data_IF_498782154824
#
_entry.id   IF_498782154824
#
_cell.length_a   1.000
_cell.length_b   1.000
_cell.length_c   1.000
_cell.angle_alpha   90.00
_cell.angle_beta   90.00
_cell.angle_gamma   90.00
#
_symmetry.space_group_name_H-M   'P 1'
#
loop_
_entity.id
_entity.type
_entity.pdbx_description
1 polymer ?
#
# COMPACT_ATOMS: atom_id res chain seq x y z
N UNK A 1 43.34 -59.19 -2.96
CA UNK A 1 42.44 -58.32 -1.31
C UNK A 1 42.38 -57.27 -1.90
N UNK A 2 41.40 -56.39 -2.60
CA UNK A 2 40.79 -55.69 -1.71
C UNK A 2 40.96 -54.53 -0.45
N UNK A 3 41.09 -53.61 -0.95
CA UNK A 3 41.08 -52.22 -0.01
C UNK A 3 40.65 -51.46 -0.48
N UNK A 4 39.02 -50.91 -0.37
CA UNK A 4 38.21 -49.88 -0.60
C UNK A 4 38.70 -48.80 0.40
N UNK A 5 37.82 -47.87 0.15
CA UNK A 5 38.02 -46.75 1.14
C UNK A 5 39.33 -45.26 0.96
N UNK A 6 38.98 -44.73 0.39
CA UNK A 6 38.00 -43.43 0.82
C UNK A 6 38.17 -42.22 0.04
N UNK A 7 37.33 -41.92 -0.63
CA UNK A 7 36.65 -40.79 -1.73
C UNK A 7 35.74 -40.00 -0.74
N UNK A 8 36.66 -38.88 -0.30
CA UNK A 8 36.03 -38.06 0.99
C UNK A 8 35.30 -37.05 -0.64
N UNK A 9 33.85 -37.35 -0.29
CA UNK A 9 33.18 -36.74 -0.86
C UNK A 9 33.19 -35.09 -0.36
N UNK A 10 33.63 -34.13 -0.55
CA UNK A 10 33.64 -32.96 -0.39
C UNK A 10 31.93 -32.01 -0.55
N UNK A 11 31.11 -32.67 0.12
CA UNK A 11 29.55 -32.04 0.52
C UNK A 11 30.02 -30.65 0.63
N UNK A 12 29.71 -29.96 0.05
CA UNK A 12 30.07 -28.32 0.51
C UNK A 12 28.29 -28.45 0.26
N UNK A 13 28.01 -28.65 1.62
CA UNK A 13 26.00 -27.87 2.05
C UNK A 13 26.33 -26.60 2.05
N UNK A 14 25.87 -26.14 0.50
CA UNK A 14 25.35 -25.09 0.37
C UNK A 14 23.60 -24.88 1.00
N UNK A 15 23.82 -24.25 2.01
CA UNK A 15 22.80 -23.47 3.49
C UNK A 15 21.91 -22.84 1.92
N UNK A 16 21.35 -23.64 1.67
CA UNK A 16 19.90 -22.87 1.00
C UNK A 16 19.32 -22.05 2.09
N UNK A 17 19.52 -20.96 2.28
CA UNK A 17 18.55 -19.89 3.09
C UNK A 17 17.58 -19.31 2.22
N UNK A 18 16.66 -20.58 3.16
CA UNK A 18 15.26 -20.44 2.39
C UNK A 18 14.43 -19.64 3.66
N UNK A 19 14.53 -18.53 2.91
CA UNK A 19 13.82 -17.17 4.01
C UNK A 19 11.87 -17.59 3.45
N UNK A 20 11.85 -17.73 4.98
CA UNK A 20 9.57 -18.26 4.50
C UNK A 20 9.38 -16.88 5.66
N UNK A 21 8.10 -16.32 4.50
CA UNK A 21 7.30 -15.44 5.38
C UNK A 21 7.48 -15.62 7.13
N UNK A 22 7.73 -14.87 7.70
CA UNK A 22 7.59 -14.81 8.97
C UNK A 22 6.56 -13.59 9.73
N UNK A 23 5.61 -14.31 11.08
CA UNK A 23 4.45 -13.55 11.30
C UNK A 23 5.29 -13.71 13.02
N UNK A 24 5.74 -12.69 13.49
CA UNK A 24 6.35 -11.94 15.16
C UNK A 24 5.37 -11.62 15.70
N UNK A 25 5.59 -12.15 17.12
CA UNK A 25 4.94 -11.17 18.33
C UNK A 25 6.02 -10.56 19.01
N UNK A 26 6.47 -9.71 18.43
CA UNK A 26 7.17 -8.37 19.60
C UNK A 26 7.01 -7.63 20.48
N UNK A 27 7.71 -7.75 21.34
CA UNK A 27 7.26 -5.83 22.43
C UNK A 27 8.67 -4.88 22.42
N UNK A 28 8.34 -4.29 23.01
CA UNK A 28 9.06 -3.07 23.37
C UNK A 28 8.86 -2.52 24.71
N UNK A 29 9.80 -1.83 25.39
CA UNK A 29 9.32 -1.28 26.28
C UNK A 29 9.27 0.17 26.08
N UNK A 30 8.48 1.23 26.37
CA UNK A 30 8.09 2.56 26.20
C UNK A 30 7.58 2.99 27.14
N UNK A 31 7.92 4.07 27.73
CA UNK A 31 7.33 4.67 29.18
C UNK A 31 7.64 3.91 30.27
N UNK A 32 7.92 2.83 30.37
CA UNK A 32 8.11 1.87 31.48
C UNK A 32 6.49 0.55 31.45
N UNK A 33 5.80 0.91 29.92
CA UNK A 33 5.14 -0.04 29.99
C UNK A 33 5.87 -1.08 28.79
N UNK A 34 5.29 -2.22 28.93
CA UNK A 34 6.01 -3.12 27.81
C UNK A 34 4.54 -3.07 26.57
N UNK A 35 4.63 -2.80 25.42
CA UNK A 35 3.98 -2.09 24.09
C UNK A 35 4.02 -3.66 23.41
N UNK A 36 2.87 -4.16 22.77
CA UNK A 36 3.21 -5.29 21.64
C UNK A 36 2.47 -5.01 20.10
N UNK A 37 3.24 -5.66 19.37
CA UNK A 37 3.07 -5.68 17.92
C UNK A 37 3.04 -7.05 17.28
N UNK A 38 2.70 -7.17 16.38
CA UNK A 38 2.59 -8.22 15.75
C UNK A 38 3.48 -7.42 13.79
N UNK A 39 4.33 -8.02 13.62
CA UNK A 39 5.22 -7.71 12.41
C UNK A 39 5.19 -8.90 11.36
N UNK A 40 4.75 -8.86 10.21
CA UNK A 40 5.19 -9.59 9.02
C UNK A 40 5.76 -9.42 8.32
N UNK A 41 6.71 -10.36 8.04
CA UNK A 41 7.62 -10.14 6.98
C UNK A 41 7.55 -10.92 5.79
N UNK A 42 7.96 -10.34 4.42
CA UNK A 42 7.35 -11.57 3.37
C UNK A 42 8.59 -12.12 2.94
N UNK A 43 8.53 -13.18 2.53
CA UNK A 43 9.41 -13.88 1.88
C UNK A 43 10.37 -13.76 1.16
N UNK A 44 10.08 -12.88 0.38
CA UNK A 44 11.09 -11.56 -0.59
C UNK A 44 11.57 -10.76 -0.28
N UNK A 45 11.78 -10.85 1.31
CA UNK A 45 12.44 -9.58 2.18
C UNK A 45 14.08 -10.17 2.08
N UNK A 46 15.07 -9.13 1.28
CA UNK A 46 16.57 -9.22 1.39
C UNK A 46 16.68 -8.29 2.29
N UNK A 47 17.21 -8.43 3.38
CA UNK A 47 18.38 -7.84 4.02
C UNK A 47 19.42 -6.90 3.46
N UNK A 48 19.78 -7.03 2.70
CA UNK A 48 20.82 -5.62 1.50
C UNK A 48 19.92 -5.34 0.87
N UNK A 49 19.00 -5.06 0.43
CA UNK A 49 18.17 -4.11 0.01
C UNK A 49 16.92 -3.28 1.40
N UNK A 50 16.77 -2.14 1.33
CA UNK A 50 16.15 -1.23 1.69
C UNK A 50 14.82 -1.29 1.15
N UNK A 51 13.64 -1.97 2.25
CA UNK A 51 11.99 -2.07 2.39
C UNK A 51 11.05 -1.20 2.83
N UNK A 52 10.05 -0.43 2.13
CA UNK A 52 9.24 -0.26 2.78
C UNK A 52 8.57 -0.89 3.71
N UNK A 53 8.02 0.10 4.74
CA UNK A 53 7.58 -0.34 6.25
C UNK A 53 5.67 0.43 6.39
N UNK A 54 4.57 -0.50 6.72
CA UNK A 54 3.50 -0.35 6.69
C UNK A 54 2.94 -0.52 7.98
N UNK A 55 2.72 0.87 8.71
CA UNK A 55 2.27 0.57 10.23
C UNK A 55 0.93 0.57 10.08
N UNK A 56 0.11 -0.06 10.33
CA UNK A 56 -1.51 -0.75 10.08
C UNK A 56 -1.84 -0.83 11.97
N UNK A 57 -2.99 -0.10 11.98
CA UNK A 57 -3.50 0.68 13.56
C UNK A 57 -5.33 -0.19 13.25
N UNK A 58 -5.56 -1.09 14.37
CA UNK A 58 -6.68 -1.43 14.56
C UNK A 58 -7.58 -0.76 15.36
N UNK A 59 -8.70 -1.10 15.15
CA UNK A 59 -9.78 0.56 15.66
C UNK A 59 -10.05 -0.04 16.84
N UNK A 60 -10.17 1.25 18.08
CA UNK A 60 -11.28 1.07 19.27
C UNK A 60 -11.77 -0.67 19.96
N UNK A 61 -11.38 -0.88 20.55
CA UNK A 61 -11.94 -2.50 21.12
C UNK A 61 -11.35 -3.68 20.59
N UNK A 62 -10.83 -3.32 19.25
CA UNK A 62 -9.96 -4.23 18.34
C UNK A 62 -8.64 -5.06 18.66
N UNK A 63 -8.12 -5.65 18.22
CA UNK A 63 -6.68 -5.90 18.46
C UNK A 63 -5.95 -5.92 16.95
N UNK A 64 -4.41 -6.38 17.59
CA UNK A 64 -3.40 -6.53 16.13
C UNK A 64 -3.59 -7.61 15.46
N UNK A 65 -4.20 -8.87 16.12
CA UNK A 65 -4.44 -9.93 15.02
C UNK A 65 -5.49 -9.57 14.83
N UNK A 66 -7.16 -8.84 15.20
CA UNK A 66 -7.75 -8.56 14.71
C UNK A 66 -7.80 -7.75 12.99
N UNK A 67 -7.27 -7.07 13.00
CA UNK A 67 -6.59 -6.17 12.20
C UNK A 67 -6.16 -6.85 11.13
N UNK A 68 -4.69 -7.64 11.70
CA UNK A 68 -3.90 -7.97 10.64
C UNK A 68 -4.76 -9.40 9.97
N UNK A 69 -5.73 -10.10 10.06
CA UNK A 69 -6.30 -10.76 9.80
C UNK A 69 -7.40 -10.22 8.42
N UNK A 70 -8.14 -9.31 8.73
CA UNK A 70 -9.17 -8.93 8.02
C UNK A 70 -8.89 -7.77 7.10
N UNK A 71 -7.99 -7.15 7.76
CA UNK A 71 -6.87 -5.95 6.61
C UNK A 71 -6.36 -6.68 4.96
N UNK A 72 -5.54 -7.88 5.00
CA UNK A 72 -5.04 -8.68 4.11
C UNK A 72 -3.86 -8.38 3.39
N UNK A 73 -3.25 -7.28 4.66
CA UNK A 73 -1.76 -6.58 4.22
C UNK A 73 -0.50 -7.32 3.88
N UNK A 74 -1.27 -8.36 4.68
CA UNK A 74 0.45 -9.66 4.05
C UNK A 74 0.57 -10.18 3.08
N UNK A 75 -0.70 -10.27 2.37
CA UNK A 75 -0.60 -10.78 0.69
C UNK A 75 -0.50 -9.89 0.19
N UNK A 76 -0.40 -8.70 0.41
CA UNK A 76 -0.02 -7.46 -0.31
C UNK A 76 1.53 -7.40 -0.29
N UNK A 77 1.83 -7.34 1.43
CA UNK A 77 3.09 -7.66 1.76
C UNK A 77 4.06 -8.59 0.74
N UNK A 78 3.51 -9.60 0.61
CA UNK A 78 4.19 -11.13 -0.14
C UNK A 78 4.41 -10.59 -1.68
N UNK A 79 3.70 -9.91 -2.37
CA UNK A 79 3.37 -9.07 -3.75
C UNK A 79 4.21 -8.30 -3.86
N UNK A 80 4.53 -7.15 -3.16
CA UNK A 80 4.62 -5.78 -3.12
C UNK A 80 5.79 -5.88 -2.42
N UNK A 81 6.57 -6.66 -1.54
CA UNK A 81 7.76 -6.58 -0.67
C UNK A 81 8.14 -5.51 0.42
N UNK A 82 6.86 -5.51 1.08
CA UNK A 82 7.07 -4.25 2.23
C UNK A 82 6.68 -5.12 3.11
N UNK A 83 7.18 -4.54 4.74
CA UNK A 83 7.03 -5.34 6.00
C UNK A 83 6.15 -4.31 6.24
N UNK A 84 5.08 -5.22 7.18
CA UNK A 84 3.73 -4.33 7.59
C UNK A 84 3.65 -4.93 9.31
N UNK A 85 3.92 -3.62 10.01
CA UNK A 85 3.56 -4.11 11.61
C UNK A 85 2.07 -3.51 12.14
N UNK A 86 1.80 -4.38 12.93
CA UNK A 86 0.23 -4.45 13.48
C UNK A 86 0.76 -4.41 15.27
N UNK A 87 0.96 -2.33 15.61
CA UNK A 87 0.69 -2.00 16.55
C UNK A 87 -0.04 -2.56 17.54
N UNK A 88 -0.23 -2.89 18.91
CA UNK A 88 -1.45 -3.15 20.04
C UNK A 88 -1.59 -2.16 20.71
N UNK A 89 -3.06 -1.43 20.66
CA UNK A 89 -3.13 -0.13 21.58
C UNK A 89 -3.29 -1.06 23.21
N UNK A 90 -3.29 0.17 24.17
CA UNK A 90 -2.80 0.19 25.56
C UNK A 90 -4.22 0.22 26.04
N UNK A 91 -4.52 0.07 27.03
CA UNK A 91 -6.23 -0.46 27.58
C UNK A 91 -6.89 1.15 27.98
N UNK A 92 -7.84 1.90 27.56
CA UNK A 92 -8.55 2.90 28.39
C UNK A 92 -9.73 2.31 28.21
N UNK A 93 -10.31 1.93 29.97
CA UNK A 93 -11.20 1.83 30.20
C UNK A 93 -11.74 0.38 30.10
N UNK A 94 -10.51 -0.93 29.86
CA UNK A 94 -10.69 -2.07 29.57
C UNK A 94 -10.75 -2.47 28.12
N UNK A 95 -10.60 -1.84 27.51
CA UNK A 95 -10.74 -1.92 26.13
C UNK A 95 -9.53 -1.11 25.41
N UNK A 96 -9.19 -1.69 24.46
CA UNK A 96 -7.84 -1.25 23.18
C UNK A 96 -8.32 0.16 22.38
N UNK A 97 -7.17 0.72 22.95
CA UNK A 97 -7.43 2.22 22.00
C UNK A 97 -6.03 2.45 21.79
N UNK A 98 -6.40 3.98 20.67
CA UNK A 98 -4.92 4.62 20.43
C UNK A 98 -4.99 6.15 21.00
N UNK A 99 -4.20 6.94 22.24
CA UNK A 99 -4.43 7.74 22.60
C UNK A 99 -4.43 8.94 21.50
N UNK A 100 -5.86 9.52 21.05
CA UNK A 100 -5.94 10.56 19.77
C UNK A 100 -6.85 11.51 19.78
N UNK A 101 -6.38 12.23 21.18
CA UNK A 101 -7.13 13.08 22.20
C UNK A 101 -8.68 13.09 21.70
N UNK A 102 -9.65 14.04 22.36
CA UNK A 102 -10.97 14.40 22.06
C UNK A 102 -11.56 13.28 22.93
N UNK A 103 -11.82 12.63 22.44
CA UNK A 103 -12.79 11.64 23.07
C UNK A 103 -11.88 10.32 23.64
N UNK A 104 -10.59 10.79 23.59
CA UNK A 104 -9.45 9.65 24.56
C UNK A 104 -9.11 10.61 25.53
N UNK A 105 -9.79 11.66 25.94
CA UNK A 105 -8.61 12.41 27.21
C UNK A 105 -8.92 11.59 28.40
N UNK A 106 -9.27 10.64 28.75
CA UNK A 106 -8.47 10.13 29.91
C UNK A 106 -7.53 9.04 29.91
N UNK A 107 -6.68 9.43 28.59
CA UNK A 107 -5.67 7.99 28.02
C UNK A 107 -4.20 8.86 28.51
N UNK A 108 -3.29 8.43 28.91
CA UNK A 108 -2.09 8.98 29.27
C UNK A 108 -1.21 8.26 28.50
N UNK A 109 -1.59 7.10 27.17
CA UNK A 109 -0.53 6.68 26.55
C UNK A 109 0.11 7.53 25.43
N UNK A 110 1.28 7.50 25.92
CA UNK A 110 2.41 8.32 24.48
C UNK A 110 1.94 7.30 22.90
N UNK A 111 1.25 7.17 22.49
CA UNK A 111 1.24 5.99 21.36
C UNK A 111 1.78 7.09 20.11
N UNK A 112 2.31 8.11 20.07
CA UNK A 112 3.57 8.50 19.01
C UNK A 112 4.94 8.36 19.27
N UNK A 113 5.18 8.51 20.62
CA UNK A 113 6.58 8.14 20.98
C UNK A 113 6.35 6.90 20.94
N UNK A 114 5.55 6.05 21.54
CA UNK A 114 5.40 4.26 21.03
C UNK A 114 5.95 4.02 19.94
N UNK A 115 5.05 4.54 19.17
CA UNK A 115 5.60 4.65 17.16
C UNK A 115 6.46 4.44 16.88
N UNK A 116 7.33 5.62 17.51
CA UNK A 116 8.78 6.51 17.18
C UNK A 116 9.60 5.21 17.41
N UNK A 117 9.83 5.20 19.26
CA UNK A 117 10.76 3.82 19.27
C UNK A 117 10.54 2.81 18.83
N UNK A 118 9.06 2.00 18.18
CA UNK A 118 8.88 0.92 17.59
C UNK A 118 9.88 0.77 15.99
N UNK A 119 9.71 1.96 15.61
CA UNK A 119 10.28 2.20 13.87
C UNK A 119 11.75 2.47 14.34
N UNK A 120 12.54 2.80 15.52
CA UNK A 120 13.69 2.73 15.80
C UNK A 120 14.36 1.23 16.25
N UNK A 121 13.35 0.15 16.80
CA UNK A 121 13.44 -0.68 17.14
C UNK A 121 13.77 -1.54 16.07
N UNK A 122 12.74 -1.37 15.69
CA UNK A 122 12.62 -2.34 13.71
C UNK A 122 13.88 -1.88 13.12
N UNK A 123 14.25 -1.07 13.01
CA UNK A 123 15.40 -0.32 11.85
C UNK A 123 16.30 -0.91 12.34
N UNK A 124 16.99 -1.08 13.57
CA UNK A 124 17.95 -1.84 13.97
C UNK A 124 18.15 -3.02 13.81
N UNK A 125 16.81 -3.82 13.45
CA UNK A 125 17.41 -5.30 13.06
C UNK A 125 17.02 -5.66 11.74
N UNK A 126 16.36 -4.79 11.29
CA UNK A 126 15.72 -4.52 9.98
C UNK A 126 16.11 -3.31 8.95
N UNK A 127 16.76 -3.67 7.21
CA UNK A 127 16.74 -2.85 6.74
C UNK A 127 15.64 -2.28 6.02
N UNK A 128 15.23 -1.22 6.59
CA UNK A 128 14.17 -0.30 6.59
C UNK A 128 14.00 0.80 5.52
N UNK A 129 14.07 1.27 4.50
CA UNK A 129 13.51 2.47 3.57
C UNK A 129 13.23 3.36 4.60
N UNK A 130 13.78 4.30 5.55
CA UNK A 130 13.47 5.13 6.37
C UNK A 130 12.56 6.41 5.31
N UNK A 131 12.66 6.64 4.20
CA UNK A 131 12.01 7.61 3.37
C UNK A 131 10.66 6.89 3.23
N UNK A 132 10.52 5.57 3.20
CA UNK A 132 8.88 5.21 2.60
C UNK A 132 8.62 3.91 4.05
N UNK A 133 8.48 5.08 5.03
CA UNK A 133 7.52 4.76 6.13
C UNK A 133 6.17 5.34 5.93
N UNK A 134 5.08 4.45 6.31
CA UNK A 134 3.72 5.12 5.64
C UNK A 134 2.98 4.05 7.06
N UNK A 135 1.86 4.98 7.09
CA UNK A 135 0.90 4.85 8.51
C UNK A 135 -0.42 4.67 7.72
N UNK A 136 -1.46 3.45 8.31
CA UNK A 136 -2.66 3.36 7.67
C UNK A 136 -3.79 2.44 8.74
N UNK A 137 -4.86 2.55 9.07
CA UNK A 137 -5.62 1.89 9.90
C UNK A 137 -7.31 2.09 9.41
N UNK A 138 -8.02 1.38 10.80
CA UNK A 138 -9.24 1.20 11.05
C UNK A 138 -9.81 2.26 12.01
N UNK A 139 -10.49 3.45 11.74
CA UNK A 139 -11.57 3.59 13.10
C UNK A 139 -10.43 4.45 13.75
N UNK A 140 -10.87 4.15 15.24
CA UNK A 140 -9.28 4.52 15.74
C UNK A 140 -8.14 4.88 15.14
N UNK A 141 -7.36 3.47 14.90
CA UNK A 141 -6.18 3.48 14.14
C UNK A 141 -6.10 4.35 12.85
N UNK A 142 -7.66 4.94 12.53
CA UNK A 142 -7.43 5.71 10.89
C UNK A 142 -7.29 6.87 11.62
N UNK A 143 -7.89 7.62 12.55
CA UNK A 143 -7.27 8.67 13.79
C UNK A 143 -5.77 9.25 14.24
N UNK A 144 -5.28 7.97 14.51
CA UNK A 144 -3.88 7.21 14.52
C UNK A 144 -2.98 8.02 13.77
N UNK A 145 -3.01 7.37 12.22
CA UNK A 145 -2.57 7.91 10.78
C UNK A 145 -2.49 8.88 10.78
N UNK A 146 -3.37 9.82 10.97
CA UNK A 146 -3.34 11.53 11.03
C UNK A 146 -2.63 12.10 12.05
N UNK A 147 -2.91 11.41 13.18
CA UNK A 147 -2.09 12.05 14.71
C UNK A 147 -0.45 11.89 14.31
N UNK A 148 -0.39 10.60 13.59
CA UNK A 148 1.24 10.15 13.46
C UNK A 148 1.53 11.63 11.96
N UNK A 149 0.95 11.78 10.77
CA UNK A 149 1.06 12.54 10.13
C UNK A 149 1.22 13.63 10.32
N UNK A 150 0.62 14.38 11.91
CA UNK A 150 0.30 15.37 12.38
C UNK A 150 1.90 15.84 13.22
N UNK A 151 2.47 14.72 13.78
CA UNK A 151 3.17 14.71 15.19
C UNK A 151 4.32 13.59 14.79
N UNK A 152 4.19 13.04 13.42
CA UNK A 152 5.69 12.38 13.62
C UNK A 152 5.77 12.28 12.15
N UNK A 153 5.49 13.14 11.21
CA UNK A 153 5.74 13.80 9.74
C UNK A 153 7.45 13.45 9.41
N UNK A 154 7.71 13.61 9.74
CA UNK A 154 9.40 13.58 9.96
C UNK A 154 10.03 11.86 9.30
N UNK A 155 8.83 11.25 9.90
CA UNK A 155 8.82 9.46 9.45
C UNK A 155 8.23 8.86 8.61
N UNK A 156 6.82 9.91 8.83
CA UNK A 156 6.12 9.44 8.01
C UNK A 156 5.58 9.92 6.17
N UNK A 157 5.72 9.13 5.53
CA UNK A 157 5.62 9.39 4.04
C UNK A 157 4.69 9.66 3.52
N UNK A 158 3.37 8.77 3.95
CA UNK A 158 2.48 8.94 3.75
C UNK A 158 1.11 8.88 4.56
N UNK A 159 -0.07 8.81 4.61
CA UNK A 159 -0.84 8.14 5.32
C UNK A 159 -2.15 7.90 4.52
N UNK A 160 -2.92 7.07 5.10
CA UNK A 160 -4.02 6.63 4.92
C UNK A 160 -5.12 5.94 6.16
N UNK A 161 -6.30 6.63 6.11
CA UNK A 161 -7.26 6.30 6.81
C UNK A 161 -8.15 5.00 6.44
N UNK A 162 -8.98 4.46 6.76
CA UNK A 162 -10.19 3.50 6.71
C UNK A 162 -10.97 4.45 7.60
N UNK A 163 -12.33 4.30 7.65
CA UNK A 163 -13.79 4.65 8.57
C UNK A 163 -12.72 5.72 9.59
N UNK A 164 -11.66 6.32 9.71
CA UNK A 164 -11.25 7.05 11.19
C UNK A 164 -11.35 8.83 10.22
N UNK A 165 -11.06 9.92 10.94
CA UNK A 165 -11.06 10.65 11.29
C UNK A 165 -10.20 11.76 11.53
N UNK A 166 -10.17 13.09 12.14
CA UNK A 166 -9.58 13.47 13.14
C UNK A 166 -10.41 14.25 13.82
N UNK A 167 -9.68 14.03 14.94
CA UNK A 167 -10.24 14.75 16.50
C UNK A 167 -10.05 16.84 16.24
N UNK A 168 -11.32 17.14 16.98
CA UNK A 168 -10.68 19.10 16.98
C UNK A 168 -9.48 18.92 17.32
N UNK A 169 -9.01 18.41 18.54
CA UNK A 169 -7.30 18.81 18.77
C UNK A 169 -6.42 18.19 17.74
N UNK A 170 -6.63 16.99 17.09
CA UNK A 170 -5.28 16.95 16.16
C UNK A 170 -5.65 17.92 15.10
N UNK A 171 -6.49 18.18 14.51
CA UNK A 171 -6.93 19.13 13.43
C UNK A 171 -6.41 20.34 13.46
N UNK A 172 -6.57 21.15 15.52
CA UNK A 172 -6.06 22.22 15.30
C UNK A 172 -4.83 22.33 15.41
N UNK A 173 -4.04 21.57 15.95
CA UNK A 173 -2.85 21.36 16.09
C UNK A 173 -1.72 20.42 15.57
N UNK A 174 -2.73 20.58 14.05
CA UNK A 174 -1.35 19.67 13.18
C UNK A 174 -0.45 20.73 12.18
N UNK A 175 0.60 20.07 12.40
CA UNK A 175 1.61 21.16 11.80
C UNK A 175 3.12 19.90 11.24
N UNK A 176 2.50 19.16 9.91
CA UNK A 176 3.49 18.32 9.36
C UNK A 176 4.53 19.35 8.74
N UNK A 177 5.81 18.12 8.60
CA UNK A 177 7.18 19.23 8.70
C UNK A 177 7.48 19.20 6.70
N UNK A 178 6.16 17.71 6.31
CA UNK A 178 6.59 18.47 4.61
C UNK A 178 4.80 18.29 4.34
N UNK A 179 4.64 18.10 3.06
CA UNK A 179 3.47 18.05 2.12
C UNK A 179 3.51 16.24 2.32
N UNK A 180 1.96 15.88 3.06
CA UNK A 180 1.75 14.06 3.37
C UNK A 180 0.65 14.29 2.46
N UNK A 181 1.26 13.50 1.20
CA UNK A 181 -0.11 12.75 1.04
C UNK A 181 -1.08 12.26 1.74
N UNK A 182 -2.39 11.99 1.54
CA UNK A 182 -3.38 11.61 2.04
C UNK A 182 -4.28 10.56 1.68
N UNK A 183 -4.63 9.54 2.26
CA UNK A 183 -5.75 8.97 1.47
C UNK A 183 -6.93 8.28 2.28
N UNK A 184 -8.14 8.90 2.36
CA UNK A 184 -9.18 8.80 3.05
C UNK A 184 -10.40 7.98 2.23
N UNK A 185 -10.91 6.67 2.64
CA UNK A 185 -11.89 6.09 2.68
C UNK A 185 -13.01 5.90 3.77
N UNK A 186 -14.12 6.15 3.31
CA UNK A 186 -15.35 6.09 4.23
C UNK A 186 -16.99 6.19 3.72
N UNK A 187 -17.75 5.50 4.33
CA UNK A 187 -18.74 5.40 4.19
C UNK A 187 -19.97 6.12 4.22
N UNK A 188 -20.54 6.98 3.72
CA UNK A 188 -21.47 8.40 4.30
C UNK A 188 -22.41 7.77 4.78
N UNK A 189 -23.07 6.58 5.49
CA UNK A 189 -24.12 6.20 6.36
C UNK A 189 -22.96 5.66 7.40
N UNK A 190 -21.81 5.83 7.66
CA UNK A 190 -20.91 6.12 9.13
C UNK A 190 -21.99 6.16 10.37
N UNK A 191 -22.54 5.22 11.11
CA UNK A 191 -23.01 5.44 12.35
C UNK A 191 -21.86 5.62 13.42
N UNK A 192 -21.01 5.07 12.95
CA UNK A 192 -19.61 5.20 14.10
C UNK A 192 -19.08 6.81 13.86
N UNK A 193 -18.16 6.83 13.02
CA UNK A 193 -17.07 8.01 13.10
C UNK A 193 -18.51 8.82 11.97
N UNK A 194 -18.90 9.81 12.19
CA UNK A 194 -19.80 10.28 11.54
C UNK A 194 -19.71 11.22 9.88
N UNK A 195 -19.56 10.50 8.72
CA UNK A 195 -19.39 11.42 7.26
C UNK A 195 -19.01 12.96 8.00
N UNK A 196 -20.60 13.53 8.17
CA UNK A 196 -20.80 14.56 8.15
C UNK A 196 -20.13 15.17 9.14
N UNK A 197 -19.14 14.33 10.49
CA UNK A 197 -18.85 15.05 11.80
C UNK A 197 -19.68 15.15 12.79
N UNK A 198 -18.79 15.23 14.09
CA UNK A 198 -19.42 15.60 15.05
C UNK A 198 -18.88 16.33 16.39
N UNK A 199 -19.49 16.55 17.34
CA UNK A 199 -18.54 17.73 18.62
C UNK A 199 -17.29 17.20 18.78
N UNK A 200 -16.99 15.86 18.87
CA UNK A 200 -15.81 15.08 18.83
C UNK A 200 -14.89 14.39 17.67
N UNK A 201 -15.38 14.95 16.55
CA UNK A 201 -15.31 14.60 15.19
C UNK A 201 -15.48 15.37 14.02
N UNK A 202 -14.02 15.92 13.46
CA UNK A 202 -14.31 16.51 12.55
C UNK A 202 -14.87 15.89 10.95
N UNK A 203 -15.65 16.38 10.53
CA UNK A 203 -16.23 16.15 8.93
C UNK A 203 -15.13 15.33 8.33
N UNK A 204 -15.30 14.51 7.00
CA UNK A 204 -14.49 13.61 6.41
C UNK A 204 -13.95 14.75 5.65
N UNK A 205 -15.50 15.78 4.69
CA UNK A 205 -15.07 17.09 4.11
C UNK A 205 -14.04 17.91 4.74
N UNK A 206 -14.26 18.60 6.11
CA UNK A 206 -12.86 19.35 6.62
C UNK A 206 -11.97 18.66 6.56
N UNK A 207 -11.49 16.78 7.19
CA UNK A 207 -10.48 16.53 7.14
C UNK A 207 -9.35 16.78 5.32
N UNK A 208 -10.57 16.06 4.49
CA UNK A 208 -9.85 16.47 3.21
C UNK A 208 -10.04 17.82 2.46
N UNK A 209 -10.64 18.89 3.29
CA UNK A 209 -9.85 20.40 3.18
C UNK A 209 -8.78 20.62 3.36
N UNK A 210 -8.28 20.07 5.16
CA UNK A 210 -7.83 20.72 5.18
C UNK A 210 -5.76 19.81 4.74
N UNK A 211 -6.39 19.07 4.34
CA UNK A 211 -5.23 18.12 3.55
C UNK A 211 -4.53 18.68 2.25
N UNK A 212 -6.43 19.04 1.46
CA UNK A 212 -5.59 20.36 0.16
C UNK A 212 -5.19 21.18 0.41
N UNK A 213 -5.57 21.99 0.98
CA UNK A 213 -4.86 23.47 1.40
C UNK A 213 -3.61 23.42 2.17
N UNK A 214 -3.05 22.23 3.11
CA UNK A 214 -1.77 22.01 3.56
C UNK A 214 -1.00 21.64 2.47
N UNK A 215 -1.57 20.72 1.85
CA UNK A 215 -0.73 20.29 0.77
C UNK A 215 -0.29 21.10 -0.98
N UNK A 216 -1.26 22.20 -0.49
CA UNK A 216 -1.45 22.70 -1.43
C UNK A 216 -1.63 22.60 -3.17
N UNK A 217 -2.58 21.67 -2.78
CA UNK A 217 -3.33 21.01 -3.81
C UNK A 217 -4.11 21.76 -5.00
N UNK A 218 -4.18 21.22 -6.19
CA UNK A 218 -5.80 21.77 -7.22
C UNK A 218 -6.82 21.88 -6.58
N UNK A 219 -7.34 23.34 -6.50
CA UNK A 219 -8.60 23.62 -6.16
C UNK A 219 -9.62 22.63 -6.51
N UNK A 220 -9.89 22.04 -7.60
CA UNK A 220 -10.56 21.18 -8.07
C UNK A 220 -10.42 19.81 -7.92
N UNK A 221 -11.52 19.48 -7.42
CA UNK A 221 -11.21 17.89 -7.67
C UNK A 221 -12.02 17.08 -8.73
N UNK A 222 -10.69 15.66 -9.60
CA UNK A 222 -11.41 14.93 -10.51
C UNK A 222 -11.63 13.90 -9.69
N UNK A 223 -13.15 13.47 -10.31
CA UNK A 223 -14.70 13.10 -9.72
C UNK A 223 -14.60 11.73 -10.40
N UNK A 224 -14.61 10.21 -10.18
CA UNK A 224 -14.99 9.30 -11.08
C UNK A 224 -15.73 8.43 -10.30
N UNK A 225 -16.66 8.15 -10.75
CA UNK A 225 -17.75 6.86 -10.09
C UNK A 225 -17.00 5.82 -10.29
N UNK A 226 -16.71 5.02 -9.36
CA UNK A 226 -16.05 3.37 -9.83
C UNK A 226 -17.47 2.41 -9.63
N UNK A 227 -16.97 1.46 -10.61
CA UNK A 227 -17.77 0.28 -11.03
C UNK A 227 -18.47 -0.41 -10.25
N UNK A 228 -20.06 -0.30 -9.71
CA UNK A 228 -20.60 -1.35 -8.79
C UNK A 228 -20.59 -2.51 -9.22
N UNK A 229 -19.63 -3.55 -9.08
CA UNK A 229 -19.54 -5.23 -9.38
C UNK A 229 -20.29 -5.85 -8.41
N UNK A 230 -20.82 -5.56 -7.23
CA UNK A 230 -21.11 -5.97 -6.11
C UNK A 230 -22.54 -5.52 -6.17
N UNK A 231 -23.50 -5.26 -7.01
CA UNK A 231 -24.63 -4.65 -6.85
C UNK A 231 -25.70 -4.85 -5.89
N UNK A 232 -25.24 -6.01 -5.11
CA UNK A 232 -26.27 -6.29 -3.37
C UNK A 232 -25.71 -5.98 -1.91
N UNK A 233 -24.76 -5.37 -2.07
CA UNK A 233 -24.12 -5.25 -1.11
C UNK A 233 -24.60 -3.40 -0.71
N UNK A 234 -25.46 -3.05 -1.10
CA UNK A 234 -26.40 -1.82 -0.81
C UNK A 234 -25.31 -0.46 -0.75
N UNK A 235 -24.30 -0.69 -1.84
CA UNK A 235 -23.23 1.00 -1.68
C UNK A 235 -22.61 0.88 -2.76
N UNK A 236 -22.32 1.85 -3.43
CA UNK A 236 -21.53 2.50 -4.66
C UNK A 236 -20.10 3.05 -4.22
N UNK A 237 -19.13 3.51 -5.05
CA UNK A 237 -18.19 3.89 -4.65
C UNK A 237 -17.53 5.39 -6.00
N UNK A 238 -17.43 6.28 -5.00
CA UNK A 238 -17.18 7.51 -5.54
C UNK A 238 -15.48 7.93 -5.06
N UNK A 239 -14.55 8.22 -6.04
CA UNK A 239 -13.21 8.84 -6.31
C UNK A 239 -13.07 9.91 -6.24
N UNK A 240 -12.71 10.74 -5.74
CA UNK A 240 -12.56 12.26 -5.21
C UNK A 240 -11.03 12.63 -5.32
N UNK A 241 -10.32 13.07 -6.59
CA UNK A 241 -8.56 13.55 -6.06
C UNK A 241 -8.77 14.43 -5.98
N UNK A 242 -7.69 14.97 -5.73
CA UNK A 242 -6.63 16.79 -5.58
C UNK A 242 -5.76 16.32 -6.09
N UNK A 243 -4.80 17.19 -7.03
CA UNK A 243 -3.53 16.57 -7.00
C UNK A 243 -2.82 17.76 -7.75
N UNK A 244 -1.35 17.58 -8.17
CA UNK A 244 -0.69 18.59 -8.18
C UNK A 244 -0.21 19.34 -7.00
N UNK A 245 -0.02 18.56 -5.80
CA UNK A 245 0.11 19.43 -4.72
C UNK A 245 1.59 19.12 -4.59
N UNK A 246 2.43 20.24 -3.26
CA UNK A 246 3.64 20.63 -3.50
C UNK A 246 4.20 19.31 -3.24
N UNK A 247 5.46 19.36 -3.78
CA UNK A 247 6.53 17.54 -3.86
C UNK A 247 5.26 17.03 -5.00
N UNK A 248 4.56 17.09 -5.38
CA UNK A 248 3.26 16.09 -6.31
C UNK A 248 2.58 15.08 -5.40
N UNK A 249 2.57 15.76 -3.80
CA UNK A 249 1.44 14.90 -3.21
C UNK A 249 0.35 14.89 -3.80
N UNK A 250 -0.57 14.25 -3.06
CA UNK A 250 -2.06 14.25 -3.71
C UNK A 250 -2.96 14.09 -2.35
N UNK A 251 -4.41 13.89 -2.54
CA UNK A 251 -5.55 14.38 -1.58
C UNK A 251 -6.18 13.32 -2.29
N UNK A 252 -6.55 12.09 -1.74
CA UNK A 252 -8.02 11.06 -2.40
C UNK A 252 -8.91 10.90 -1.78
N UNK A 253 -9.71 10.84 -1.85
CA UNK A 253 -10.83 10.21 -1.00
C UNK A 253 -12.05 9.41 -1.85
N UNK A 254 -11.96 8.23 -1.30
CA UNK A 254 -12.91 7.13 -1.19
C UNK A 254 -14.35 7.49 -0.75
N UNK A 255 -15.27 7.83 -1.14
CA UNK A 255 -16.44 8.30 -0.84
C UNK A 255 -17.24 6.97 -0.94
N UNK A 256 -17.68 5.94 0.23
CA UNK A 256 -18.26 4.84 -0.02
C UNK A 256 -20.11 5.08 0.20
N UNK A 257 -21.16 5.90 -0.99
CA UNK A 257 -22.46 5.88 -0.76
C UNK A 257 -23.32 4.67 -0.50
N UNK A 258 -23.94 4.79 0.90
CA UNK A 258 -24.30 3.75 1.44
C UNK A 258 -23.77 3.16 2.23
N UNK A 259 -22.46 2.98 2.27
CA UNK A 259 -21.58 2.40 2.99
C UNK A 259 -21.85 2.55 4.73
N UNK A 260 -21.55 1.49 5.16
CA UNK A 260 -21.19 2.09 7.11
C UNK A 260 -19.99 1.98 7.18
N UNK A 261 -19.83 1.84 8.78
CA UNK A 261 -18.35 1.92 9.48
C UNK A 261 -17.75 0.29 8.98
N UNK A 262 -17.21 0.18 7.85
CA UNK A 262 -16.73 -1.08 7.54
C UNK A 262 -15.10 -0.47 7.22
N UNK A 263 -14.66 -2.10 6.81
CA UNK A 263 -13.16 -2.18 6.00
C UNK A 263 -13.93 -2.79 4.30
N UNK A 264 -14.01 -1.47 3.50
CA UNK A 264 -14.26 -2.01 2.08
C UNK A 264 -13.70 -3.54 1.37
N UNK A 265 -14.20 -4.46 0.80
CA UNK A 265 -13.66 -5.58 0.47
C UNK A 265 -13.12 -6.94 1.47
N UNK A 266 -13.33 -6.52 2.67
CA UNK A 266 -13.51 -7.69 3.66
C UNK A 266 -15.23 -7.68 4.39
N UNK A 267 -15.43 -6.58 4.27
CA UNK A 267 -17.08 -6.06 4.81
C UNK A 267 -17.27 -5.21 4.35
N UNK A 268 -18.57 -5.23 3.99
CA UNK A 268 -19.45 -3.28 3.31
C UNK A 268 -19.55 -3.37 2.51
N UNK A 269 -18.90 -2.62 1.74
CA UNK A 269 -18.94 -2.26 0.02
C UNK A 269 -17.96 -4.03 0.00
N UNK A 270 -18.11 -4.06 -1.34
CA UNK A 270 -17.33 -5.02 -2.13
C UNK A 270 -16.88 -4.85 -3.41
N UNK A 271 -16.94 -3.75 -3.82
CA UNK A 271 -16.90 -3.14 -5.20
C UNK A 271 -15.00 -2.83 -5.02
N UNK A 272 -14.57 -2.43 -4.11
CA UNK A 272 -13.41 -2.15 -3.92
C UNK A 272 -12.41 -2.84 -2.97
N UNK A 273 -11.23 -3.08 -2.96
CA UNK A 273 -10.84 -3.76 -1.95
C UNK A 273 -9.74 -2.62 -1.00
N UNK A 274 -10.00 -2.02 -0.10
CA UNK A 274 -9.30 -1.02 0.71
C UNK A 274 -8.17 -1.20 0.88
N UNK A 275 -7.24 -1.92 1.28
CA UNK A 275 -6.43 -2.40 1.32
C UNK A 275 -4.81 -2.03 0.16
N UNK A 276 -5.71 -2.69 -1.34
CA UNK A 276 -5.12 -2.78 -2.33
C UNK A 276 -5.11 -1.25 -2.67
N UNK A 277 -5.94 -0.41 -2.30
CA UNK A 277 -6.23 1.23 -2.81
C UNK A 277 -5.19 1.36 -1.68
N UNK A 278 -5.01 1.54 -0.56
CA UNK A 278 -4.16 2.10 0.87
C UNK A 278 -2.42 1.90 -0.30
N UNK A 279 -2.53 0.93 -0.51
CA UNK A 279 -0.74 0.03 -1.15
C UNK A 279 -0.37 0.70 -2.14
N UNK A 280 -1.90 1.05 -3.64
CA UNK A 280 -1.67 1.34 -4.65
C UNK A 280 -1.19 2.86 -4.59
N UNK A 281 -1.72 3.92 -3.62
CA UNK A 281 -1.72 4.87 -3.53
C UNK A 281 -0.20 5.57 -2.35
N UNK A 282 0.13 5.00 -1.21
CA UNK A 282 0.77 5.07 -0.32
C UNK A 282 2.41 4.50 -1.08
N UNK A 283 2.25 3.89 -2.00
CA UNK A 283 3.72 3.42 -1.93
C UNK A 283 4.11 3.85 -3.38
N UNK A 284 3.76 5.24 -3.58
CA UNK A 284 4.15 6.41 -4.88
C UNK A 284 5.40 7.25 -4.47
N UNK A 285 4.99 7.28 -2.75
CA UNK A 285 6.08 8.39 -2.38
C UNK A 285 6.93 7.99 -1.51
N UNK A 286 8.16 8.77 -1.21
CA UNK A 286 8.84 8.70 -0.25
C UNK A 286 8.55 9.85 0.45
N UNK A 287 9.10 10.45 1.48
CA UNK A 287 9.03 11.24 2.67
C UNK A 287 9.62 13.15 1.98
N UNK A 288 10.32 13.02 0.65
CA UNK A 288 10.42 14.02 -0.09
C UNK A 288 8.86 14.00 -1.04
N UNK A 289 8.52 13.30 -0.99
CA UNK A 289 6.85 13.01 -2.54
C UNK A 289 7.31 12.26 -3.36
N UNK A 290 6.51 12.20 -4.51
CA UNK A 290 6.36 11.49 -5.71
C UNK A 290 7.86 11.79 -6.26
N UNK A 291 8.72 10.73 -7.01
CA UNK A 291 10.00 10.78 -7.66
C UNK A 291 9.46 11.45 -9.01
N UNK A 292 8.42 11.29 -9.56
CA UNK A 292 8.09 12.08 -11.10
C UNK A 292 7.18 12.65 -10.55
N UNK A 293 6.86 13.74 -10.58
CA UNK A 293 5.99 14.62 -11.13
C UNK A 293 5.39 14.88 -12.55
N UNK A 294 3.93 14.04 -12.46
CA UNK A 294 3.17 14.11 -14.19
C UNK A 294 2.94 15.69 -14.19
N UNK A 295 4.25 16.17 -15.41
CA UNK A 295 4.10 17.65 -15.69
C UNK A 295 2.50 17.44 -16.96
N UNK A 296 1.70 18.53 -16.69
CA UNK A 296 0.17 18.52 -17.66
C UNK A 296 0.92 19.68 -18.90
N UNK A 297 2.32 19.84 -19.27
CA UNK A 297 2.77 20.76 -19.98
C UNK A 297 3.04 20.00 -21.58
N UNK A 298 2.37 19.30 -22.25
CA UNK A 298 2.41 19.20 -23.89
C UNK A 298 1.58 19.18 -24.54
N UNK A 299 0.36 20.40 -24.53
CA UNK A 299 -0.59 20.74 -25.18
C UNK A 299 -0.65 22.33 -25.26
N UNK A 300 0.31 22.94 -25.93
CA UNK A 300 0.16 24.32 -27.45
C UNK A 300 1.62 24.08 -27.88
N UNK A 301 1.91 23.70 -28.80
CA UNK A 301 2.48 24.69 -30.28
C UNK A 301 2.43 24.03 -31.45
N UNK A 302 1.95 24.83 -32.46
CA UNK A 302 2.32 24.62 -33.72
C UNK A 302 3.50 25.35 -34.48
N UNK A 303 4.15 24.38 -34.98
CA UNK A 303 5.36 24.82 -35.99
C UNK A 303 4.86 23.90 -37.30
N UNK A 304 5.35 23.84 -38.62
CA UNK A 304 5.06 23.83 -40.03
C UNK A 304 6.66 23.38 -39.96
N UNK A 305 6.59 22.93 -41.64
CA UNK A 305 7.72 22.55 -42.15
C UNK A 305 9.27 21.93 -42.01
N UNK A 306 9.80 20.53 -41.96
CA UNK A 306 10.51 20.35 -43.23
C UNK A 306 11.49 19.50 -43.00
N UNK A 307 11.24 18.80 -44.45
CA UNK A 307 11.97 17.43 -44.72
C UNK A 307 13.10 17.63 -44.61
N UNK A 308 13.89 16.66 -43.52
CA UNK A 308 15.43 15.75 -44.39
C UNK A 308 15.10 14.12 -42.95
N UNK A 309 14.80 13.29 -43.92
CA UNK A 309 15.03 12.01 -43.66
C UNK A 309 16.38 11.84 -42.49
N UNK A 310 15.65 11.31 -41.31
CA UNK A 310 16.53 10.42 -40.08
C UNK A 310 15.31 9.54 -39.60
N UNK A 311 15.49 8.21 -39.85
CA UNK A 311 14.10 7.43 -38.99
C UNK A 311 14.26 7.27 -37.90
N UNK A 312 13.49 8.34 -36.91
CA UNK A 312 13.59 8.51 -35.30
C UNK A 312 12.88 6.94 -34.97
N UNK A 313 13.74 6.72 -34.09
CA UNK A 313 13.31 5.35 -33.12
C UNK A 313 12.38 5.75 -32.39
N UNK A 314 11.06 5.73 -32.75
CA UNK A 314 9.78 6.16 -32.17
C UNK A 314 9.52 5.17 -30.56
N UNK A 315 9.65 6.45 -29.58
CA UNK A 315 8.21 6.71 -29.14
C UNK A 315 7.85 5.30 -28.48
N UNK A 316 8.86 4.33 -27.25
CA UNK A 316 7.78 3.11 -26.73
C UNK A 316 8.00 3.57 -25.44
N UNK A 317 8.47 4.68 -25.17
CA UNK A 317 8.79 4.98 -23.43
C UNK A 317 7.59 6.07 -22.96
N UNK A 318 6.83 5.70 -22.73
CA UNK A 318 5.23 6.84 -22.34
C UNK A 318 4.49 6.08 -21.80
N UNK A 319 4.69 5.73 -20.02
CA UNK A 319 3.74 5.40 -19.49
C UNK A 319 3.44 3.91 -19.19
N UNK A 320 3.80 3.45 -18.18
CA UNK A 320 4.00 1.95 -17.42
C UNK A 320 2.78 1.62 -15.94
N UNK A 321 1.70 1.25 -16.20
CA UNK A 321 0.98 1.32 -15.97
C UNK A 321 0.22 0.04 -14.90
N UNK A 322 -0.37 0.23 -13.32
CA UNK A 322 -0.34 -0.90 -12.26
C UNK A 322 -0.93 -1.93 -13.50
N UNK A 323 0.16 -2.91 -13.34
CA UNK A 323 0.12 -4.42 -13.56
C UNK A 323 -0.51 -5.27 -12.81
N UNK A 324 -2.21 -5.39 -13.31
CA UNK A 324 -2.32 -6.62 -12.38
C UNK A 324 -2.55 -8.19 -13.18
N UNK A 325 -2.41 -9.44 -12.59
CA UNK A 325 -1.67 -10.39 -13.02
C UNK A 325 -2.60 -11.38 -12.10
N UNK A 326 -4.03 -12.21 -13.07
CA UNK A 326 -4.79 -12.92 -12.36
C UNK A 326 -4.99 -14.31 -13.32
N UNK A 327 -5.81 -15.12 -12.44
CA UNK A 327 -5.40 -15.99 -11.26
C UNK A 327 -3.91 -16.21 -10.88
N UNK A 328 -3.28 -15.85 -10.08
CA UNK A 328 -1.49 -16.58 -9.69
C UNK A 328 -1.64 -17.19 -8.87
N UNK A 329 -1.63 -18.29 -8.34
CA UNK A 329 -1.43 -19.04 -9.60
C UNK A 329 -2.21 -19.55 -10.29
N UNK A 330 -2.05 -20.18 -11.24
CA UNK A 330 -2.80 -20.68 -12.55
C UNK A 330 -2.75 -22.11 -13.37
N UNK A 331 -3.36 -22.34 -13.81
CA UNK A 331 -2.89 -24.02 -14.25
C UNK A 331 -2.82 -23.80 -15.57
N UNK A 332 -3.64 -22.91 -16.49
CA UNK A 332 -3.01 -22.76 -17.78
C UNK A 332 -3.21 -21.56 -18.20
N UNK A 333 -3.97 -20.17 -17.60
CA UNK A 333 -3.58 -18.92 -18.59
C UNK A 333 -3.89 -17.61 -17.64
N UNK A 334 -3.55 -17.01 -17.76
CA UNK A 334 -2.96 -15.99 -16.44
C UNK A 334 -3.67 -14.43 -17.32
N UNK A 335 -4.81 -13.58 -16.11
CA UNK A 335 -5.28 -12.74 -17.33
C UNK A 335 -4.04 -10.93 -16.58
N UNK A 336 -3.88 -10.70 -17.95
CA UNK A 336 -2.61 -9.10 -17.79
C UNK A 336 -3.78 -8.54 -17.67
N UNK A 337 -4.18 -7.43 -16.44
CA UNK A 337 -4.55 -6.22 -16.74
C UNK A 337 -3.98 -5.30 -16.20
N UNK A 338 -4.33 -4.05 -17.65
CA UNK A 338 -3.65 -2.69 -17.64
C UNK A 338 -4.44 -1.83 -18.04
N UNK A 339 -4.13 -0.40 -18.02
CA UNK A 339 -4.94 0.78 -17.95
C UNK A 339 -5.02 0.98 -19.84
N UNK A 340 -3.34 0.70 -20.13
CA UNK A 340 -2.58 1.18 -21.98
C UNK A 340 -3.75 0.04 -22.55
N UNK A 341 -3.81 0.20 -23.93
CA UNK A 341 -4.63 -0.49 -25.36
C UNK A 341 -3.35 -0.52 -25.90
N UNK A 342 -1.83 -0.28 -25.40
CA UNK A 342 -1.11 -0.38 -26.11
C UNK A 342 -0.30 -1.78 -26.79
N UNK A 343 0.25 -1.97 -27.64
CA UNK A 343 0.70 -3.65 -27.94
C UNK A 343 1.67 -3.90 -27.24
N UNK A 344 2.30 -4.69 -26.29
CA UNK A 344 3.63 -4.87 -25.82
C UNK A 344 4.09 -6.32 -25.85
N UNK A 345 5.52 -6.08 -25.49
CA UNK A 345 6.33 -7.32 -25.81
C UNK A 345 6.28 -8.17 -24.44
N UNK A 346 6.37 -9.28 -23.98
CA UNK A 346 6.46 -10.01 -23.12
C UNK A 346 7.41 -11.34 -23.33
N UNK A 347 8.30 -11.85 -21.85
CA UNK A 347 9.04 -12.75 -21.91
C UNK A 347 8.37 -13.49 -20.68
N UNK A 348 8.59 -14.60 -20.88
CA UNK A 348 8.59 -15.78 -19.26
C UNK A 348 10.09 -16.54 -19.26
N UNK A 349 10.29 -16.37 -18.27
CA UNK A 349 11.49 -17.13 -17.89
C UNK A 349 11.49 -17.82 -16.45
N UNK A 350 12.72 -18.73 -16.42
CA UNK A 350 12.58 -19.33 -15.13
C UNK A 350 13.07 -19.08 -14.24
N UNK A 351 13.43 -19.09 -13.46
CA UNK A 351 13.76 -18.25 -12.11
C UNK A 351 15.31 -18.31 -12.21
N UNK A 352 16.18 -19.53 -12.89
CA UNK A 352 16.97 -19.35 -13.18
C UNK A 352 17.20 -18.03 -14.59
N UNK A 353 16.76 -17.49 -14.99
CA UNK A 353 16.76 -16.99 -16.32
C UNK A 353 16.71 -17.22 -17.89
N UNK A 354 16.43 -18.67 -17.53
CA UNK A 354 16.20 -19.39 -18.82
C UNK A 354 14.94 -18.91 -19.66
N UNK A 355 14.49 -18.34 -20.83
CA UNK A 355 13.36 -17.92 -21.59
C UNK A 355 12.68 -19.35 -21.58
N UNK A 356 11.61 -19.32 -21.34
CA UNK A 356 10.53 -20.18 -21.90
C UNK A 356 9.50 -20.00 -22.80
N UNK A 357 9.00 -18.21 -22.86
CA UNK A 357 7.67 -18.22 -23.16
C UNK A 357 8.27 -16.64 -24.03
N UNK A 358 7.93 -15.93 -24.90
CA UNK A 358 7.72 -14.80 -24.88
C UNK A 358 6.38 -14.33 -26.09
N UNK A 359 6.32 -13.53 -26.11
CA UNK A 359 4.99 -12.61 -27.61
C UNK A 359 4.66 -11.14 -27.42
N UNK A 360 3.69 -10.73 -27.88
CA UNK A 360 3.26 -9.44 -27.74
C UNK A 360 1.65 -9.62 -27.21
N UNK A 361 1.13 -8.99 -26.17
CA UNK A 361 -0.35 -8.79 -25.47
C UNK A 361 -0.87 -7.33 -26.29
N UNK A 362 -1.73 -7.87 -27.23
CA UNK A 362 -2.48 -6.99 -27.98
C UNK A 362 -3.19 -6.26 -27.23
N UNK A 363 -4.04 -4.63 -27.61
CA UNK A 363 -5.12 -4.33 -26.78
C UNK A 363 -6.54 -6.05 -26.67
N UNK A 364 -6.81 -6.76 -27.55
CA UNK A 364 -7.75 -7.49 -27.51
C UNK A 364 -7.36 -8.18 -27.05
N UNK A 365 -6.07 -8.80 -26.63
CA UNK A 365 -5.16 -10.04 -25.80
C UNK A 365 -5.76 -10.19 -24.43
N UNK A 366 -6.80 -10.80 -23.81
CA UNK A 366 -7.00 -11.18 -22.73
C UNK A 366 -5.94 -11.98 -21.30
N UNK A 367 -4.90 -12.12 -21.85
CA UNK A 367 -3.66 -12.62 -21.21
C UNK A 367 -2.82 -13.79 -21.83
N UNK A 368 -2.17 -14.53 -20.90
CA UNK A 368 -1.41 -15.38 -21.53
C UNK A 368 -1.46 -16.55 -20.77
N UNK A 369 -1.82 -17.37 -22.29
CA UNK A 369 -1.08 -19.10 -22.29
C UNK A 369 -0.20 -19.72 -21.74
N UNK A 370 -0.35 -20.16 -21.02
CA UNK A 370 0.59 -21.24 -19.96
C UNK A 370 0.69 -22.92 -20.11
N UNK A 371 -0.55 -23.16 -20.69
CA UNK A 371 -0.62 -24.76 -21.04
C UNK A 371 0.50 -25.41 -21.35
N UNK A 372 1.30 -24.87 -21.87
CA UNK A 372 2.32 -25.72 -22.99
C UNK A 372 3.63 -25.41 -21.22
N UNK A 373 3.18 -25.01 -20.54
CA UNK A 373 4.68 -24.70 -19.39
C UNK A 373 4.21 -25.68 -18.34
N UNK A 374 5.60 -26.56 -17.68
CA UNK A 374 5.44 -26.65 -16.63
C UNK A 374 5.32 -26.59 -15.34
N UNK A 375 4.33 -27.40 -14.52
CA UNK A 375 4.20 -26.70 -13.38
C UNK A 375 5.77 -26.21 -12.39
N UNK A 376 5.36 -24.83 -12.01
CA UNK A 376 6.83 -24.20 -11.80
C UNK A 376 6.54 -22.54 -11.70
N UNK A 377 7.44 -22.52 -10.94
CA UNK A 377 7.82 -20.85 -10.95
C UNK A 377 8.51 -19.96 -11.60
N UNK A 378 7.53 -18.89 -12.45
CA UNK A 378 8.53 -18.45 -13.69
C UNK A 378 8.33 -16.96 -13.18
N UNK A 379 8.98 -15.92 -13.82
CA UNK A 379 9.11 -14.65 -14.13
C UNK A 379 8.87 -14.12 -15.15
N UNK A 380 7.61 -13.37 -15.23
CA UNK A 380 7.19 -12.71 -16.24
C UNK A 380 7.80 -11.50 -16.14
N UNK A 381 8.08 -11.30 -17.44
CA UNK A 381 8.75 -9.74 -17.93
C UNK A 381 7.28 -8.84 -19.04
N UNK A 382 6.95 -7.42 -18.69
CA UNK A 382 6.55 -6.99 -19.41
C UNK A 382 6.80 -5.43 -19.69
N UNK A 383 7.48 -5.16 -20.59
CA UNK A 383 8.45 -3.54 -20.11
C UNK A 383 9.60 -3.61 -19.68
N UNK A 384 9.70 -2.77 -18.36
CA UNK A 384 10.22 -2.93 -17.46
C UNK A 384 10.26 -3.28 -16.32
N UNK A 385 8.97 -3.92 -15.98
CA UNK A 385 8.52 -4.80 -14.83
C UNK A 385 8.94 -6.58 -15.01
N UNK A 386 9.23 -7.21 -14.15
CA UNK A 386 8.82 -8.39 -13.71
C UNK A 386 8.10 -8.91 -12.45
N UNK A 387 7.48 -9.62 -12.67
CA UNK A 387 6.24 -10.50 -12.04
C UNK A 387 6.07 -12.29 -12.06
N UNK A 388 6.39 -12.53 -10.64
CA UNK A 388 6.57 -13.63 -10.39
C UNK A 388 5.23 -14.75 -10.84
N UNK A 389 5.09 -15.47 -11.49
CA UNK A 389 4.15 -16.41 -11.71
C UNK A 389 4.28 -17.63 -11.32
N UNK A 390 3.07 -18.22 -10.76
CA UNK A 390 2.75 -19.77 -10.31
C UNK A 390 2.18 -20.26 -11.38
N UNK A 391 2.39 -21.43 -12.46
CA UNK A 391 1.77 -22.17 -13.40
C UNK A 391 1.58 -23.90 -12.02
N UNK A 392 0.52 -24.25 -12.03
CA UNK A 392 -0.19 -25.20 -11.38
C UNK A 392 -0.50 -26.39 -12.27
N UNK A 393 -0.63 -27.70 -11.82
CA UNK A 393 -1.14 -28.97 -13.01
C UNK A 393 -2.33 -28.44 -13.29
#
# INVERSE_FOLDING_TARGET
>A
MKNYLLMMLLLIMFSIICNAQETITGTIIHDNEEREYIMYIPASYDPTIASPLVLCFHGYTSSANTIMSYSGFNQIADTANFIVVYPQGTLLNGNTHWNVGGWTLNSTADDVGFTNALLDSISAEYTIDSSKVYSTGMSNGGFMSFLLACQLSERIAAVASVTGSMTPEIFNDCDPQHPTPVLQIHGNADGTVPYSGASWTKSIKQVVEYWVDFNNTTASADTTDIDDINTNDGSKVEKIMFTQGDSCSSVVHYKVKGGDHTWPGAWGNMDIKASAIVWDFISQFDINGKSECETEEDADDNEEDDDTGSIPTGTADKVFYNLKIYPNPSNSFITVERKDNASISYQITTVSGKQVLKGELKAEDKGIDLSDLEADVYVLRIGDRSVKIIKED
#
